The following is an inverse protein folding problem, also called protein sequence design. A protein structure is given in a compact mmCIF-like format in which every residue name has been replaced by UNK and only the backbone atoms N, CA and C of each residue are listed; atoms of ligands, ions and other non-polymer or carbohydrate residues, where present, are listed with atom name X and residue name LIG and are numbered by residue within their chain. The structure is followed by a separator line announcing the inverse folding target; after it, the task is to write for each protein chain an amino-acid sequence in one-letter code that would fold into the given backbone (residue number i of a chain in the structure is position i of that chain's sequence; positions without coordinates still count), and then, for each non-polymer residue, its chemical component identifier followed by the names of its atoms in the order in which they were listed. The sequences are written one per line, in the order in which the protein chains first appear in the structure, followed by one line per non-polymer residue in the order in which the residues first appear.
data_IF_282563815201
#
_entry.id   IF_282563815201
#
_cell.length_a   1.000
_cell.length_b   1.000
_cell.length_c   1.000
_cell.angle_alpha   90.00
_cell.angle_beta   90.00
_cell.angle_gamma   90.00
#
_symmetry.space_group_name_H-M   'P 1'
#
loop_
_entity.id
_entity.type
_entity.pdbx_description
1 polymer ?
#
# COMPACT_ATOMS: atom_id res chain seq x y z
N UNK A 1 -2.77 54.70 -55.44
CA UNK A 1 -2.75 56.33 -54.59
C UNK A 1 -4.18 56.08 -54.05
N UNK A 2 -4.57 57.13 -53.55
CA UNK A 2 -5.67 57.39 -52.09
C UNK A 2 -6.53 56.11 -51.61
N UNK A 3 -7.27 55.95 -50.40
CA UNK A 3 -6.79 56.66 -49.12
C UNK A 3 -7.93 57.18 -48.88
N UNK A 4 -8.18 56.34 -47.37
CA UNK A 4 -8.79 56.95 -45.91
C UNK A 4 -10.59 56.66 -46.20
N UNK A 5 -10.27 56.05 -45.21
CA UNK A 5 -11.51 56.31 -44.16
C UNK A 5 -11.30 56.11 -42.46
N UNK A 6 -10.74 57.28 -41.98
CA UNK A 6 -10.72 56.99 -40.72
C UNK A 6 -11.56 57.67 -40.20
N UNK A 7 -12.41 57.41 -38.75
CA UNK A 7 -13.65 58.27 -37.84
C UNK A 7 -13.41 57.81 -36.39
N UNK A 8 -12.64 59.08 -35.91
CA UNK A 8 -12.45 59.12 -34.30
C UNK A 8 -14.07 58.47 -34.11
N UNK A 9 -14.20 58.03 -32.76
CA UNK A 9 -13.38 58.29 -31.08
C UNK A 9 -14.86 59.66 -30.91
N UNK A 10 -14.85 60.12 -29.17
CA UNK A 10 -14.64 59.46 -27.98
C UNK A 10 -15.29 59.69 -26.78
N UNK A 11 -15.09 58.48 -26.06
CA UNK A 11 -15.68 59.34 -24.36
C UNK A 11 -17.01 58.53 -23.45
N UNK A 12 -16.32 57.81 -22.26
CA UNK A 12 -17.24 57.89 -21.51
C UNK A 12 -17.21 57.12 -20.25
N UNK A 13 -15.95 56.73 -19.88
CA UNK A 13 -15.33 57.57 -18.44
C UNK A 13 -16.08 56.63 -17.32
N UNK A 14 -14.76 56.07 -16.45
CA UNK A 14 -14.97 55.97 -15.00
C UNK A 14 -16.27 55.26 -14.09
N UNK A 15 -15.58 54.46 -13.12
CA UNK A 15 -15.56 54.25 -11.92
C UNK A 15 -16.82 54.02 -11.12
N UNK A 16 -17.79 52.97 -10.64
CA UNK A 16 -17.09 52.55 -9.04
C UNK A 16 -17.64 50.97 -8.70
N UNK A 17 -16.98 50.34 -8.25
CA UNK A 17 -17.17 48.74 -7.53
C UNK A 17 -18.39 48.85 -7.10
N UNK A 18 -18.99 47.26 -6.92
CA UNK A 18 -19.59 46.76 -6.09
C UNK A 18 -20.04 45.33 -6.32
N UNK A 19 -19.07 44.22 -5.59
CA UNK A 19 -20.27 43.01 -5.70
C UNK A 19 -21.26 43.05 -5.43
N UNK A 20 -21.92 41.75 -5.52
CA UNK A 20 -22.64 40.95 -5.00
C UNK A 20 -22.60 40.00 -4.85
N UNK A 21 -22.84 38.81 -3.79
CA UNK A 21 -22.69 37.39 -4.26
C UNK A 21 -23.32 36.64 -5.70
N UNK A 22 -22.84 35.45 -5.54
CA UNK A 22 -23.81 34.54 -6.40
C UNK A 22 -23.48 33.59 -5.54
N UNK A 23 -24.85 32.90 -4.13
CA UNK A 23 -24.85 31.79 -4.20
C UNK A 23 -25.11 31.23 -5.58
N UNK A 24 -24.56 30.02 -5.73
CA UNK A 24 -25.03 29.01 -6.73
C UNK A 24 -24.59 27.82 -6.47
N UNK A 25 -25.09 27.32 -5.83
CA UNK A 25 -25.29 26.07 -4.95
C UNK A 25 -24.89 24.83 -6.33
N UNK A 26 -23.55 24.68 -6.94
CA UNK A 26 -23.57 22.95 -7.51
C UNK A 26 -22.24 22.77 -6.79
N UNK A 27 -22.44 22.20 -5.35
CA UNK A 27 -21.91 20.81 -5.30
C UNK A 27 -21.95 19.80 -6.56
N UNK A 28 -21.11 19.98 -7.16
CA UNK A 28 -20.47 18.50 -7.85
C UNK A 28 -19.31 18.25 -7.00
N UNK A 29 -19.53 16.64 -6.60
CA UNK A 29 -18.27 16.56 -5.40
C UNK A 29 -17.25 16.29 -6.74
N UNK A 30 -16.14 16.70 -6.29
CA UNK A 30 -14.56 16.70 -7.22
C UNK A 30 -14.93 15.22 -6.91
N UNK A 31 -14.30 14.71 -7.88
CA UNK A 31 -14.31 12.94 -8.01
C UNK A 31 -13.37 12.73 -6.82
N UNK A 32 -13.75 12.15 -5.93
CA UNK A 32 -12.89 11.04 -4.81
C UNK A 32 -12.11 10.12 -5.63
N UNK A 33 -11.29 10.63 -6.38
CA UNK A 33 -10.23 9.46 -6.77
C UNK A 33 -9.30 8.93 -5.87
N UNK A 34 -8.99 7.73 -5.60
CA UNK A 34 -8.57 6.47 -5.31
C UNK A 34 -8.57 6.62 -3.65
N UNK A 35 -9.67 5.52 -3.43
CA UNK A 35 -9.85 4.46 -2.25
C UNK A 35 -10.16 3.02 -2.42
N UNK A 36 -10.92 3.54 -3.68
CA UNK A 36 -10.90 1.77 -3.91
C UNK A 36 -10.06 1.24 -4.52
N UNK A 37 -8.98 1.52 -4.61
CA UNK A 37 -7.88 0.89 -5.51
C UNK A 37 -6.98 0.13 -4.35
N UNK A 38 -7.54 0.80 -3.05
CA UNK A 38 -6.48 0.38 -2.02
C UNK A 38 -7.64 -1.01 -0.90
N UNK A 39 -8.40 -1.76 -1.91
CA UNK A 39 -8.93 -2.12 -1.60
C UNK A 39 -8.45 -3.62 -1.71
N UNK A 40 -7.77 -3.97 -2.93
CA UNK A 40 -7.14 -5.12 -3.54
C UNK A 40 -5.95 -5.39 -3.82
N UNK A 41 -5.02 -4.39 -3.10
CA UNK A 41 -3.81 -4.62 -2.35
C UNK A 41 -3.69 -6.38 -1.85
N UNK A 42 -2.88 -7.27 -2.23
CA UNK A 42 -2.88 -8.59 -1.59
C UNK A 42 -2.07 -7.80 -0.38
N UNK A 43 -3.04 -8.71 0.61
CA UNK A 43 -2.54 -8.58 2.11
C UNK A 43 -0.95 -9.83 2.08
N UNK A 44 -0.11 -9.43 1.53
CA UNK A 44 0.94 -10.21 1.70
C UNK A 44 1.69 -11.03 3.39
N UNK A 45 1.76 -12.20 3.30
CA UNK A 45 2.76 -12.93 4.98
C UNK A 45 3.73 -13.52 4.61
N UNK A 46 4.26 -14.17 5.31
CA UNK A 46 5.74 -14.58 5.55
C UNK A 46 5.41 -15.93 4.77
N UNK A 47 4.32 -16.53 4.17
CA UNK A 47 3.76 -17.89 3.69
C UNK A 47 3.41 -17.19 2.56
N UNK A 48 3.56 -16.17 1.81
CA UNK A 48 3.11 -15.91 0.67
C UNK A 48 4.07 -16.39 -0.83
N UNK A 49 4.12 -16.63 -1.60
CA UNK A 49 4.61 -17.38 -2.46
C UNK A 49 5.88 -16.74 -3.54
N UNK A 50 6.83 -16.60 -3.37
CA UNK A 50 8.21 -15.63 -4.08
C UNK A 50 7.26 -15.73 -5.52
N UNK A 51 6.77 -16.11 -5.80
CA UNK A 51 6.22 -16.57 -7.64
C UNK A 51 5.04 -15.39 -7.29
N UNK A 52 3.94 -15.34 -6.56
CA UNK A 52 3.16 -14.79 -6.43
C UNK A 52 3.53 -12.78 -6.33
N UNK A 53 4.51 -12.64 -5.50
CA UNK A 53 5.09 -11.75 -5.39
C UNK A 53 6.09 -10.87 -6.50
N UNK A 54 6.31 -11.79 -6.78
CA UNK A 54 7.08 -11.44 -8.32
C UNK A 54 6.45 -11.14 -9.68
N UNK A 55 5.08 -11.71 -9.46
CA UNK A 55 4.54 -11.98 -10.46
C UNK A 55 3.17 -11.22 -10.36
N UNK A 56 3.15 -10.10 -9.25
CA UNK A 56 1.70 -9.50 -9.23
C UNK A 56 1.64 -8.37 -10.18
N UNK A 57 0.45 -8.27 -10.44
CA UNK A 57 0.25 -7.52 -11.66
C UNK A 57 0.59 -7.45 -12.77
N UNK A 58 1.50 -8.50 -13.20
CA UNK A 58 2.01 -9.39 -14.78
C UNK A 58 1.11 -10.05 -15.49
N UNK A 59 0.32 -10.38 -15.14
CA UNK A 59 -0.87 -11.12 -15.69
C UNK A 59 -1.57 -10.54 -16.66
N UNK A 60 -2.47 -9.26 -16.71
CA UNK A 60 -3.51 -8.78 -17.52
C UNK A 60 -2.81 -8.28 -19.11
N UNK A 61 -1.92 -8.27 -19.43
CA UNK A 61 -1.41 -7.37 -21.18
C UNK A 61 -0.60 -9.06 -21.15
N UNK A 62 -0.10 -9.93 -20.73
CA UNK A 62 0.68 -11.10 -21.54
C UNK A 62 -0.78 -12.14 -22.03
N UNK A 63 -1.92 -11.92 -21.53
CA UNK A 63 -2.54 -12.92 -22.20
C UNK A 63 -3.93 -12.01 -23.03
N UNK A 64 -3.19 -10.79 -23.69
CA UNK A 64 -3.78 -9.80 -24.67
C UNK A 64 -3.42 -10.64 -26.06
N UNK A 65 -4.37 -10.82 -26.88
CA UNK A 65 -4.32 -11.26 -28.47
C UNK A 65 -3.31 -10.14 -29.56
N UNK A 66 -2.69 -10.75 -30.47
CA UNK A 66 -2.38 -9.75 -31.16
C UNK A 66 -3.38 -8.71 -31.95
N UNK A 67 -4.26 -9.35 -32.48
CA UNK A 67 -5.41 -8.95 -33.19
C UNK A 67 -6.51 -8.08 -32.19
N UNK A 68 -6.69 -8.06 -30.85
CA UNK A 68 -7.04 -7.63 -29.85
C UNK A 68 -6.33 -6.00 -29.83
N UNK A 69 -4.86 -6.52 -29.64
CA UNK A 69 -4.26 -5.13 -29.87
C UNK A 69 -3.94 -4.22 -30.55
N UNK A 70 -4.16 -5.15 -32.07
CA UNK A 70 -4.03 -4.07 -33.22
C UNK A 70 -5.81 -3.17 -32.99
N UNK A 71 -6.68 -3.61 -33.09
CA UNK A 71 -8.25 -2.81 -32.84
C UNK A 71 -8.17 -1.85 -31.78
N UNK A 72 -7.47 -2.50 -30.66
CA UNK A 72 -7.29 -1.29 -29.29
C UNK A 72 -6.73 -0.05 -29.96
N UNK A 73 -5.56 -0.41 -30.17
CA UNK A 73 -4.55 0.78 -30.74
C UNK A 73 -4.23 1.07 -31.76
N UNK A 74 -4.45 0.52 -32.72
CA UNK A 74 -4.11 1.26 -34.23
C UNK A 74 -5.79 0.83 -34.96
N UNK A 75 -6.86 0.94 -34.62
CA UNK A 75 -8.57 1.16 -35.16
C UNK A 75 -8.59 -0.17 -36.41
N UNK A 76 -7.57 -1.29 -35.91
CA UNK A 76 -7.49 -2.50 -36.26
C UNK A 76 -6.51 -2.71 -37.64
N UNK A 77 -5.82 -1.34 -38.14
CA UNK A 77 -4.92 -1.29 -39.20
C UNK A 77 -3.96 -2.47 -39.05
N UNK A 78 -3.61 -3.16 -39.42
CA UNK A 78 -2.91 -4.40 -39.28
C UNK A 78 -3.53 -6.14 -38.87
N UNK A 79 -4.71 -6.14 -38.67
CA UNK A 79 -5.18 -7.41 -38.48
C UNK A 79 -5.29 -7.52 -39.85
N UNK A 80 -4.73 -8.81 -39.04
CA UNK A 80 -5.05 -10.60 -40.20
C UNK A 80 -5.33 -11.63 -39.61
N UNK A 81 -6.41 -12.37 -40.40
CA UNK A 81 -7.49 -13.06 -39.65
C UNK A 81 -6.88 -14.52 -38.98
N UNK A 82 -5.54 -14.86 -39.85
CA UNK A 82 -4.87 -16.13 -39.24
C UNK A 82 -4.22 -15.54 -37.26
N UNK A 83 -4.10 -14.40 -37.64
CA UNK A 83 -3.23 -14.09 -35.88
C UNK A 83 -4.37 -14.09 -34.97
N UNK A 84 -6.35 -14.66 -35.33
CA UNK A 84 -6.73 -14.27 -34.05
C UNK A 84 -6.46 -15.13 -32.65
N UNK A 85 -5.66 -16.07 -33.21
CA UNK A 85 -5.14 -17.05 -31.49
C UNK A 85 -3.67 -16.55 -31.15
N UNK A 86 -2.93 -15.17 -31.56
CA UNK A 86 -1.69 -15.50 -31.85
C UNK A 86 -1.78 -14.68 -30.25
N UNK A 87 -0.99 -14.69 -29.04
CA UNK A 87 -1.05 -14.13 -27.93
C UNK A 87 0.55 -13.43 -28.37
N UNK A 88 -0.19 -11.81 -27.75
CA UNK A 88 1.17 -10.51 -28.17
C UNK A 88 2.40 -10.58 -27.64
N UNK A 89 2.51 -11.71 -26.79
CA UNK A 89 4.43 -12.04 -26.32
C UNK A 89 4.66 -12.60 -27.12
N UNK A 90 3.87 -13.45 -28.05
CA UNK A 90 4.93 -13.87 -29.32
C UNK A 90 5.12 -13.34 -30.45
N UNK A 91 3.95 -12.17 -30.49
CA UNK A 91 4.05 -10.97 -31.38
C UNK A 91 5.62 -10.46 -31.03
N UNK A 92 5.49 -9.75 -29.66
CA UNK A 92 6.96 -8.79 -29.28
C UNK A 92 8.39 -9.39 -29.55
N UNK A 93 8.37 -10.66 -29.24
CA UNK A 93 9.37 -11.26 -29.96
C UNK A 93 9.83 -11.43 -31.11
N UNK A 94 9.15 -12.05 -32.21
CA UNK A 94 9.19 -11.56 -33.55
C UNK A 94 8.12 -10.89 -34.42
N UNK A 95 7.61 -9.93 -34.37
CA UNK A 95 6.59 -9.20 -35.09
C UNK A 95 6.99 -9.41 -36.47
N UNK A 96 8.18 -9.57 -36.90
CA UNK A 96 7.84 -9.83 -38.84
C UNK A 96 7.51 -11.11 -39.25
N UNK A 97 7.09 -11.86 -37.79
CA UNK A 97 6.55 -13.52 -38.54
C UNK A 97 5.35 -13.26 -38.86
N UNK A 98 4.42 -12.28 -38.35
CA UNK A 98 2.95 -11.81 -38.22
C UNK A 98 2.65 -11.01 -39.08
N UNK A 99 3.64 -9.71 -39.10
CA UNK A 99 3.46 -8.29 -40.21
C UNK A 99 3.94 -8.76 -40.87
N UNK A 100 3.66 -8.85 -42.04
CA UNK A 100 4.82 -8.04 -43.19
C UNK A 100 4.83 -7.03 -43.89
N UNK A 101 3.44 -6.55 -43.43
CA UNK A 101 3.66 -4.91 -44.10
C UNK A 101 4.76 -3.73 -43.51
N UNK A 102 5.50 -3.80 -43.70
CA UNK A 102 7.07 -2.84 -43.60
C UNK A 102 6.16 -1.49 -42.63
N UNK A 103 5.35 -0.81 -43.57
CA UNK A 103 4.91 0.37 -42.86
C UNK A 103 3.88 0.15 -41.85
N UNK A 104 3.17 -0.64 -42.01
CA UNK A 104 2.30 -1.14 -41.04
C UNK A 104 3.27 -1.49 -39.07
N UNK A 105 3.73 -2.44 -39.52
CA UNK A 105 4.94 -2.96 -38.69
C UNK A 105 5.74 -1.63 -37.41
N UNK A 106 6.61 -1.31 -38.96
CA UNK A 106 6.85 0.35 -38.46
C UNK A 106 5.90 1.08 -37.40
N UNK A 107 4.73 1.28 -37.91
CA UNK A 107 4.14 2.49 -37.16
C UNK A 107 3.72 1.72 -35.85
N UNK A 108 3.26 0.00 -35.78
CA UNK A 108 3.07 -0.46 -34.14
C UNK A 108 4.56 -0.64 -33.46
N UNK A 109 5.28 -0.90 -34.29
CA UNK A 109 6.71 -1.47 -33.32
C UNK A 109 7.30 0.14 -33.05
N UNK A 110 7.02 1.52 -33.59
CA UNK A 110 7.29 2.82 -33.04
C UNK A 110 6.14 3.17 -32.03
N UNK A 111 5.17 2.68 -31.99
CA UNK A 111 4.32 3.36 -31.08
C UNK A 111 4.18 3.25 -29.32
N UNK A 112 4.41 4.09 -28.38
CA UNK A 112 4.00 4.39 -27.19
C UNK A 112 4.08 2.86 -26.59
N UNK A 113 2.50 2.52 -27.35
CA UNK A 113 1.89 1.22 -26.14
C UNK A 113 2.20 -0.28 -26.86
N UNK A 114 3.18 -0.27 -27.66
CA UNK A 114 4.25 -1.25 -28.34
C UNK A 114 5.13 -1.24 -27.04
N UNK A 115 6.16 -0.50 -26.70
CA UNK A 115 6.83 -0.72 -26.24
C UNK A 115 6.60 -0.66 -24.67
N UNK A 116 5.66 -0.10 -24.07
CA UNK A 116 5.50 -0.34 -22.78
C UNK A 116 5.00 -1.70 -22.37
N UNK A 117 4.30 -2.41 -23.77
CA UNK A 117 4.25 -4.12 -23.36
C UNK A 117 5.39 -4.56 -23.77
N UNK A 118 6.35 -4.52 -24.35
CA UNK A 118 7.56 -4.77 -24.54
C UNK A 118 8.62 -4.51 -23.53
N UNK A 119 8.51 -3.60 -22.79
CA UNK A 119 9.18 -3.24 -21.44
C UNK A 119 8.59 -4.28 -20.50
N UNK A 120 6.94 -4.36 -20.75
CA UNK A 120 6.48 -5.56 -19.26
C UNK A 120 7.13 -6.84 -19.62
N UNK A 121 7.21 -7.19 -20.68
CA UNK A 121 7.59 -8.82 -21.15
C UNK A 121 8.99 -8.83 -20.64
N UNK A 122 9.57 -8.51 -21.11
CA UNK A 122 11.49 -8.27 -20.89
C UNK A 122 11.39 -8.30 -19.11
N UNK A 123 10.44 -7.50 -18.51
CA UNK A 123 10.69 -7.40 -17.02
C UNK A 123 9.98 -8.62 -16.29
N UNK A 124 9.22 -9.04 -16.94
CA UNK A 124 8.25 -10.63 -16.64
C UNK A 124 9.57 -11.91 -17.02
N UNK A 125 10.04 -11.78 -18.16
CA UNK A 125 10.88 -13.09 -18.44
C UNK A 125 11.81 -12.92 -17.53
N UNK A 126 12.31 -11.40 -17.18
CA UNK A 126 13.36 -11.44 -16.15
C UNK A 126 12.94 -11.92 -14.93
N UNK A 127 11.79 -11.78 -14.32
CA UNK A 127 11.21 -11.78 -12.87
C UNK A 127 10.69 -13.61 -12.67
N UNK A 128 10.67 -13.99 -13.94
CA UNK A 128 10.59 -15.54 -13.92
C UNK A 128 11.67 -16.88 -13.81
N UNK A 129 12.96 -15.86 -14.68
CA UNK A 129 14.44 -16.57 -14.52
C UNK A 129 14.61 -16.59 -13.13
N UNK A 130 14.36 -15.11 -12.06
CA UNK A 130 14.34 -15.15 -11.10
C UNK A 130 13.57 -16.25 -9.97
N UNK A 131 12.47 -16.02 -10.45
CA UNK A 131 11.53 -17.10 -9.88
C UNK A 131 12.09 -18.64 -9.61
N UNK A 132 12.53 -19.30 -10.83
CA UNK A 132 12.71 -20.55 -11.32
C UNK A 132 14.19 -20.46 -10.51
N UNK A 133 15.75 -19.79 -10.78
CA UNK A 133 16.24 -19.76 -9.34
C UNK A 133 16.29 -19.84 -8.47
N UNK A 134 15.36 -19.03 -8.15
CA UNK A 134 14.72 -19.53 -6.68
C UNK A 134 14.73 -20.45 -6.44
N UNK A 135 12.93 -20.97 -7.00
CA UNK A 135 12.42 -22.36 -6.89
C UNK A 135 13.71 -23.27 -6.69
N UNK A 136 14.98 -23.73 -7.77
CA UNK A 136 15.90 -24.61 -7.50
C UNK A 136 16.65 -24.48 -6.44
N UNK A 137 16.90 -23.19 -5.99
CA UNK A 137 17.41 -22.77 -4.73
C UNK A 137 16.77 -22.72 -3.09
N UNK A 138 15.48 -23.56 -3.43
CA UNK A 138 14.99 -23.52 -2.30
C UNK A 138 14.21 -22.66 -1.87
N UNK A 139 13.88 -21.43 -2.32
CA UNK A 139 13.43 -19.97 -1.65
C UNK A 139 11.71 -20.21 -2.46
N UNK A 140 11.00 -20.42 -2.19
CA UNK A 140 9.11 -21.10 -2.29
C UNK A 140 8.50 -19.39 -1.66
N UNK A 141 9.27 -18.88 -0.33
CA UNK A 141 8.08 -18.61 0.11
C UNK A 141 8.92 -16.73 0.64
N UNK A 142 8.20 -16.05 0.77
CA UNK A 142 8.87 -15.00 1.69
C UNK A 142 9.38 -14.97 2.60
N UNK A 143 9.03 -16.29 4.02
CA UNK A 143 9.80 -16.29 4.94
C UNK A 143 11.02 -16.65 4.72
N UNK A 144 11.12 -17.71 3.69
CA UNK A 144 12.89 -18.21 3.42
C UNK A 144 13.71 -17.20 2.68
N UNK A 145 12.56 -16.41 1.76
CA UNK A 145 14.01 -15.08 1.31
C UNK A 145 14.42 -14.22 2.36
N UNK A 146 13.96 -14.14 3.43
CA UNK A 146 14.16 -13.49 4.90
C UNK A 146 15.83 -13.76 5.18
N UNK A 147 15.70 -15.13 5.18
CA UNK A 147 16.92 -15.84 5.90
C UNK A 147 17.97 -16.40 4.92
N UNK A 148 17.15 -16.32 3.44
CA UNK A 148 18.33 -16.24 2.41
C UNK A 148 19.85 -15.05 2.43
N UNK A 149 20.82 -15.71 2.14
CA UNK A 149 21.75 -15.26 2.15
C UNK A 149 22.41 -14.50 1.02
N UNK A 150 22.43 -15.56 -0.22
CA UNK A 150 22.79 -15.14 -1.52
C UNK A 150 21.66 -13.95 -2.47
N UNK A 151 21.34 -13.02 -1.58
CA UNK A 151 20.24 -12.26 -2.52
C UNK A 151 20.95 -11.10 -3.30
N UNK A 152 22.38 -10.81 -3.03
CA UNK A 152 23.51 -9.87 -4.59
C UNK A 152 23.14 -11.10 -5.68
N UNK A 153 23.19 -12.45 -5.99
CA UNK A 153 23.32 -13.18 -7.05
C UNK A 153 21.56 -12.93 -7.65
N UNK A 154 20.37 -12.26 -7.07
CA UNK A 154 19.29 -12.13 -7.49
C UNK A 154 18.99 -10.65 -8.47
N UNK A 155 18.60 -11.31 -9.67
CA UNK A 155 18.29 -9.50 -10.21
C UNK A 155 17.72 -8.29 -9.30
N UNK A 156 18.55 -7.19 -9.30
CA UNK A 156 17.67 -6.18 -8.37
C UNK A 156 16.24 -5.84 -8.66
N UNK A 157 15.90 -6.76 -9.83
CA UNK A 157 14.33 -5.91 -9.89
C UNK A 157 13.83 -6.88 -8.94
N UNK A 158 13.57 -8.46 -8.78
CA UNK A 158 13.10 -8.97 -8.64
C UNK A 158 13.83 -8.72 -6.48
N UNK A 159 14.96 -8.71 -6.68
CA UNK A 159 15.66 -8.64 -5.20
C UNK A 159 14.59 -7.30 -4.44
N UNK A 160 14.70 -6.10 -5.39
CA UNK A 160 13.53 -4.78 -4.83
C UNK A 160 12.04 -5.27 -4.56
N UNK A 161 11.85 -6.02 -5.56
CA UNK A 161 10.06 -6.58 -5.03
C UNK A 161 10.11 -7.41 -3.54
N UNK A 162 10.52 -8.44 -3.40
CA UNK A 162 10.48 -9.11 -2.53
C UNK A 162 11.18 -8.51 -1.13
N UNK A 163 11.95 -7.58 -1.15
CA UNK A 163 12.74 -6.68 -0.02
C UNK A 163 11.66 -5.44 0.88
N UNK A 164 10.75 -5.14 -0.62
CA UNK A 164 9.82 -4.02 -0.53
C UNK A 164 8.42 -4.82 0.17
N UNK A 165 8.08 -6.08 -0.24
CA UNK A 165 6.92 -6.80 0.86
C UNK A 165 7.42 -7.38 1.55
N UNK A 166 8.94 -7.87 2.10
CA UNK A 166 9.10 -8.10 3.46
C UNK A 166 9.34 -6.76 4.47
N UNK A 167 9.62 -5.87 4.00
CA UNK A 167 9.83 -4.74 4.85
C UNK A 167 8.23 -4.23 5.12
N UNK A 168 6.98 -4.33 4.25
CA UNK A 168 5.97 -3.94 4.38
C UNK A 168 5.40 -5.14 5.73
N UNK A 169 5.37 -6.38 5.43
CA UNK A 169 5.14 -7.35 6.24
C UNK A 169 5.87 -7.46 8.11
N UNK A 170 6.78 -6.94 8.18
CA UNK A 170 7.32 -6.49 9.22
C UNK A 170 7.04 -5.75 9.95
N UNK A 171 7.00 -4.54 8.64
CA UNK A 171 6.38 -3.04 9.57
C UNK A 171 5.18 -3.38 10.19
N UNK A 172 4.03 -4.39 9.62
CA UNK A 172 2.54 -4.82 9.83
C UNK A 172 2.21 -5.51 10.93
N UNK A 173 3.08 -6.56 11.07
CA UNK A 173 3.68 -7.17 12.19
C UNK A 173 3.82 -6.86 13.34
N UNK A 174 4.46 -6.04 13.50
CA UNK A 174 5.14 -4.79 14.40
C UNK A 174 4.29 -4.41 14.95
N UNK A 175 3.56 -3.70 13.96
CA UNK A 175 1.92 -2.15 14.63
C UNK A 175 1.09 -3.39 14.95
N UNK A 176 0.30 -4.31 14.33
CA UNK A 176 -0.04 -5.07 15.26
C UNK A 176 -0.15 -5.62 16.36
N UNK A 177 1.45 -6.36 16.59
CA UNK A 177 1.92 -6.41 18.40
C UNK A 177 2.05 -5.30 18.87
N UNK A 178 1.80 -4.26 18.49
CA UNK A 178 1.64 -3.13 19.20
C UNK A 178 0.31 -2.87 19.78
N UNK A 179 -0.33 -2.50 18.81
CA UNK A 179 -1.93 -2.23 18.72
C UNK A 179 -2.43 -3.52 20.27
N UNK A 180 -2.00 -4.73 19.74
CA UNK A 180 -2.65 -5.91 20.87
C UNK A 180 -1.65 -5.72 22.03
N UNK A 181 -0.60 -5.13 22.19
CA UNK A 181 0.19 -5.33 23.45
C UNK A 181 -0.35 -3.73 24.00
N UNK A 182 -0.93 -3.00 23.75
CA UNK A 182 -1.76 -2.12 23.88
C UNK A 182 -3.17 -2.22 24.49
N UNK A 183 -3.96 -2.84 23.96
CA UNK A 183 -5.25 -3.07 24.24
C UNK A 183 -5.34 -4.28 25.00
N UNK A 184 -4.06 -5.61 25.32
CA UNK A 184 -4.23 -6.24 26.71
C UNK A 184 -3.55 -5.21 27.86
N UNK A 185 -2.45 -3.95 27.47
CA UNK A 185 -2.45 -3.28 28.74
C UNK A 185 -3.71 -2.31 28.96
N UNK A 186 -4.70 -2.09 28.53
CA UNK A 186 -5.75 -1.22 28.89
C UNK A 186 -6.75 -2.13 29.27
N UNK A 187 -6.61 -3.66 28.65
CA UNK A 187 -7.72 -4.46 29.86
C UNK A 187 -7.06 -5.04 31.21
N UNK A 188 -5.63 -4.48 31.43
CA UNK A 188 -5.17 -4.41 32.85
C UNK A 188 -5.49 -3.51 33.41
N UNK A 189 -6.01 -2.38 32.62
CA UNK A 189 -5.96 -0.94 33.30
C UNK A 189 -7.22 -1.16 34.11
N UNK A 190 -8.47 -1.52 33.52
CA UNK A 190 -9.36 -1.56 33.58
C UNK A 190 -9.85 -2.84 34.27
N UNK A 191 -9.03 -3.68 34.26
CA UNK A 191 -9.53 -5.03 35.24
C UNK A 191 -8.98 -4.48 36.85
N UNK A 192 -8.11 -3.86 36.53
CA UNK A 192 -7.27 -3.36 38.28
C UNK A 192 -8.94 -2.16 38.39
N UNK A 193 -8.67 -1.21 37.91
CA UNK A 193 -10.20 -0.47 38.46
C UNK A 193 -11.51 -1.31 38.67
N UNK A 194 -11.53 -2.46 38.54
CA UNK A 194 -12.82 -3.34 38.67
C UNK A 194 -12.51 -3.88 39.98
N UNK A 195 -11.78 -4.43 40.25
CA UNK A 195 -11.24 -5.42 41.33
C UNK A 195 -11.18 -4.41 42.81
N UNK A 196 -10.40 -3.18 42.49
CA UNK A 196 -10.38 -2.02 43.69
C UNK A 196 -11.19 -1.49 43.91
N UNK A 197 -12.25 -1.12 42.54
CA UNK A 197 -13.97 -1.06 43.09
C UNK A 197 -14.54 -1.98 43.81
N UNK A 198 -14.38 -3.18 43.81
CA UNK A 198 -15.24 -4.42 44.81
C UNK A 198 -14.39 -4.69 45.76
N UNK A 199 -12.96 -4.36 45.71
CA UNK A 199 -12.73 -4.45 47.44
C UNK A 199 -12.98 -3.42 48.30
N UNK A 200 -13.13 -1.69 47.78
CA UNK A 200 -13.28 -0.69 48.52
C UNK A 200 -15.02 -0.38 48.61
N UNK A 201 -15.52 -1.11 48.07
CA UNK A 201 -17.27 -1.12 48.39
C UNK A 201 -17.47 -2.42 48.91
N UNK A 202 -16.68 -3.63 49.47
CA UNK A 202 -16.74 -4.69 50.22
C UNK A 202 -16.06 -4.51 51.77
N UNK A 203 -15.68 -3.06 52.04
CA UNK A 203 -15.69 -3.19 53.70
C UNK A 203 -13.95 -3.14 53.90
N UNK A 204 -13.11 -3.59 52.88
CA UNK A 204 -11.51 -3.91 53.23
C UNK A 204 -10.52 -2.86 53.46
N UNK A 205 -11.34 -1.85 54.37
CA UNK A 205 -10.60 -0.54 55.00
C UNK A 205 -8.37 -0.10 54.45
N UNK A 206 -7.83 -1.12 54.42
CA UNK A 206 -6.26 -1.30 54.13
C UNK A 206 -5.80 -1.56 52.83
N UNK A 207 -6.80 -1.45 51.39
CA UNK A 207 -5.96 -1.84 50.01
C UNK A 207 -5.07 -1.02 49.79
N UNK A 208 -5.57 0.43 50.12
CA UNK A 208 -4.93 1.93 49.72
C UNK A 208 -3.19 1.69 49.90
N UNK A 209 -3.03 1.44 51.03
CA UNK A 209 -1.73 1.69 51.57
C UNK A 209 -0.72 0.51 50.99
N UNK A 210 -1.00 -0.36 50.06
CA UNK A 210 -0.11 -1.37 50.01
C UNK A 210 0.58 -0.82 48.55
N UNK A 211 1.89 -1.40 48.09
CA UNK A 211 2.53 -1.02 46.82
C UNK A 211 1.45 -1.34 45.71
N UNK A 212 1.64 -1.18 44.47
CA UNK A 212 0.91 -1.37 43.31
C UNK A 212 1.25 -3.06 42.62
N UNK A 213 2.51 -2.93 42.92
CA UNK A 213 3.28 -4.22 42.44
C UNK A 213 2.90 -5.44 43.04
N UNK A 214 2.84 -4.65 44.71
CA UNK A 214 2.21 -6.14 45.60
C UNK A 214 0.98 -6.62 45.69
N UNK A 215 0.41 -5.55 45.38
CA UNK A 215 -1.25 -5.68 44.89
C UNK A 215 -1.86 -6.80 43.70
N UNK A 216 -0.89 -5.94 42.91
CA UNK A 216 -0.71 -6.92 41.12
C UNK A 216 -0.40 -8.15 41.69
N UNK A 217 0.95 -8.66 42.63
CA UNK A 217 0.81 -10.07 42.58
C UNK A 217 -0.02 -10.86 43.28
N UNK A 218 -0.31 -10.34 44.43
CA UNK A 218 -1.48 -10.69 45.51
C UNK A 218 -2.91 -10.96 44.89
N UNK A 219 -3.49 -10.28 43.66
CA UNK A 219 -5.10 -10.09 43.54
C UNK A 219 -5.11 -10.43 41.81
N UNK A 220 -3.99 -10.20 41.05
CA UNK A 220 -4.04 -9.74 39.36
C UNK A 220 -2.79 -10.52 38.87
N UNK A 221 -2.11 -12.15 40.03
CA UNK A 221 -1.68 -12.73 39.28
C UNK A 221 -0.35 -12.36 38.87
N UNK A 222 0.38 -11.06 39.32
CA UNK A 222 1.47 -10.89 38.48
C UNK A 222 1.36 -10.01 37.34
N UNK A 223 -0.16 -9.61 36.57
CA UNK A 223 -0.23 -9.03 35.47
C UNK A 223 -0.20 -7.33 35.57
N UNK A 224 0.50 -6.93 35.13
CA UNK A 224 0.79 -5.28 35.26
C UNK A 224 2.23 -4.62 35.94
N UNK A 225 2.23 -5.67 36.18
CA UNK A 225 3.90 -5.24 37.35
C UNK A 225 4.86 -4.80 36.49
N UNK A 226 5.18 -3.57 37.33
CA UNK A 226 6.91 -3.20 35.97
C UNK A 226 7.94 -2.57 37.14
N UNK A 227 8.98 -2.56 36.97
CA UNK A 227 9.87 -2.77 37.69
C UNK A 227 9.89 -0.79 37.93
N UNK A 228 8.81 0.28 37.08
CA UNK A 228 9.02 1.39 37.50
C UNK A 228 8.07 1.83 38.78
N UNK A 229 6.95 0.77 38.97
CA UNK A 229 5.98 0.77 39.94
C UNK A 229 6.63 0.44 41.12
N UNK A 230 7.75 -0.40 41.60
CA UNK A 230 8.09 -1.22 42.67
C UNK A 230 7.81 -0.43 43.64
N UNK A 231 7.37 1.27 44.38
CA UNK A 231 7.74 1.91 45.25
C UNK A 231 6.45 2.94 45.53
N UNK A 232 5.21 3.06 44.08
CA UNK A 232 4.20 3.14 43.80
C UNK A 232 3.58 2.74 44.66
N UNK A 233 2.82 3.36 45.64
CA UNK A 233 1.17 3.04 46.92
C UNK A 233 0.08 3.32 45.70
N UNK A 234 -0.89 1.99 46.02
CA UNK A 234 -2.22 1.89 45.57
C UNK A 234 -2.98 3.55 45.43
N UNK A 235 -2.90 3.85 46.73
CA UNK A 235 -3.83 5.11 47.17
C UNK A 235 -3.62 6.46 45.95
N UNK A 236 -2.10 6.28 45.45
CA UNK A 236 -1.15 7.02 44.61
C UNK A 236 -1.93 6.89 43.59
N UNK A 237 -1.82 6.05 43.16
CA UNK A 237 -1.81 5.44 41.99
C UNK A 237 -3.55 5.67 40.89
N UNK A 238 -4.47 5.46 42.31
CA UNK A 238 -6.13 5.81 42.09
C UNK A 238 -6.14 7.67 42.09
N UNK A 239 -5.96 8.61 42.80
CA UNK A 239 -5.87 9.83 42.27
C UNK A 239 -4.70 10.34 41.25
N UNK A 240 -3.64 10.35 41.11
CA UNK A 240 -3.02 10.43 39.91
C UNK A 240 -2.48 8.98 39.04
N UNK A 241 -3.47 8.94 38.03
CA UNK A 241 -2.70 7.54 37.40
C UNK A 241 -1.81 7.92 36.36
N UNK A 242 -1.47 9.18 36.09
CA UNK A 242 -0.10 9.26 35.53
C UNK A 242 1.33 8.80 36.02
N UNK A 243 1.34 8.03 36.83
CA UNK A 243 2.05 6.72 37.07
C UNK A 243 2.14 5.71 36.18
N UNK A 244 1.41 5.38 35.42
CA UNK A 244 1.26 4.95 34.43
C UNK A 244 1.75 5.11 33.22
N UNK A 245 2.17 5.91 32.93
CA UNK A 245 2.75 6.70 31.97
C UNK A 245 3.18 6.11 31.27
N UNK A 246 4.41 5.58 31.96
CA UNK A 246 5.48 4.40 31.90
C UNK A 246 5.05 3.11 31.28
N UNK A 247 3.71 3.00 31.09
CA UNK A 247 3.84 1.59 29.93
C UNK A 247 3.16 2.28 28.37
N UNK A 248 3.66 3.81 28.20
CA UNK A 248 3.46 4.14 26.89
C UNK A 248 4.65 4.31 25.91
N UNK A 249 5.96 4.04 26.71
CA UNK A 249 7.11 4.23 25.84
C UNK A 249 8.19 3.24 26.69
N UNK A 250 8.52 2.05 26.08
CA UNK A 250 9.73 2.14 25.42
C UNK A 250 9.40 0.57 24.59
#
# INVERSE_FOLDING_TARGET
MSGNKASAVPQGDRQRRARPASEGDTDQPAATHTRDEEAQRPQWTMSSTVEDILLEGSTSSTEMKLNEFIRNYFGGRGVVDTNENISISVFVLRPTMFINDNEILGLITASSSYRELKIELDEREILLEAVNRLHHEGVLFLGQWRDYEEKDTVTPLARGKLNGVLTQVLTEERREAGEKARRDQQQVIFNLYAVIGDLLFGGRVRVNEIKLNDFLTLEMEGKGILHANRNVLLRIFLVIPRGISAMREY
#
